data_IF_744470136153
#
_entry.id   IF_744470136153
#
_cell.length_a   1.000
_cell.length_b   1.000
_cell.length_c   1.000
_cell.angle_alpha   90.00
_cell.angle_beta   90.00
_cell.angle_gamma   90.00
#
_symmetry.space_group_name_H-M   'P 1'
#
loop_
_entity.id
_entity.type
_entity.pdbx_description
1 polymer ?
#
# COMPACT_ATOMS: atom_id res chain seq x y z
N UNK A 1 -14.52 0.85 15.69
CA UNK A 1 -13.56 -0.36 15.50
C UNK A 1 -12.43 -0.10 14.93
N UNK A 2 -11.94 -1.41 16.15
CA UNK A 2 -10.18 -1.37 15.77
C UNK A 2 -9.81 -1.69 14.55
N UNK A 3 -8.63 -0.88 13.77
CA UNK A 3 -8.20 -1.89 12.74
C UNK A 3 -6.89 -2.50 12.88
N UNK A 4 -6.79 -3.72 12.83
CA UNK A 4 -5.97 -4.67 12.57
C UNK A 4 -5.06 -4.46 11.93
N UNK A 5 -3.47 -4.88 11.61
CA UNK A 5 -2.63 -5.06 10.93
C UNK A 5 -1.38 -6.14 11.34
N UNK A 6 -1.11 -6.70 9.92
CA UNK A 6 0.13 -7.78 11.33
C UNK A 6 1.24 -7.06 10.80
N UNK A 7 1.74 -6.05 10.51
CA UNK A 7 2.54 -5.32 11.02
C UNK A 7 2.61 -3.58 11.38
N UNK A 8 3.08 -2.60 12.60
CA UNK A 8 2.59 -1.82 12.69
C UNK A 8 3.94 -1.20 12.87
N UNK A 9 4.35 0.36 12.67
CA UNK A 9 5.41 0.86 12.25
C UNK A 9 5.44 2.31 13.41
N UNK A 10 5.92 2.11 14.41
CA UNK A 10 6.48 3.65 15.27
C UNK A 10 7.09 4.54 15.09
N UNK A 11 8.47 4.07 14.24
CA UNK A 11 9.61 5.36 14.52
C UNK A 11 9.14 5.82 12.98
N UNK A 12 10.18 7.05 13.03
CA UNK A 12 9.50 8.15 12.10
C UNK A 12 9.76 8.09 10.76
N UNK A 13 11.15 7.52 10.73
CA UNK A 13 11.57 6.95 9.27
C UNK A 13 10.54 5.81 8.85
N UNK A 14 10.37 5.41 9.27
CA UNK A 14 9.15 3.96 8.74
C UNK A 14 7.91 4.70 8.25
N UNK A 15 8.11 5.59 9.27
CA UNK A 15 6.76 6.47 9.04
C UNK A 15 6.91 7.23 7.61
N UNK A 16 7.79 7.65 7.66
CA UNK A 16 7.91 8.57 6.49
C UNK A 16 8.20 8.12 5.16
N UNK A 17 8.80 6.47 5.50
CA UNK A 17 8.86 5.60 3.64
C UNK A 17 7.47 5.60 3.72
N UNK A 18 6.48 4.87 4.53
CA UNK A 18 4.99 4.73 3.87
C UNK A 18 4.36 6.11 3.41
N UNK A 19 4.47 7.14 4.36
CA UNK A 19 3.77 8.38 3.18
C UNK A 19 4.69 8.90 1.91
N UNK A 20 5.27 8.32 1.87
CA UNK A 20 6.23 8.38 0.70
C UNK A 20 6.37 7.30 -0.47
N UNK A 21 5.36 6.18 0.03
CA UNK A 21 4.76 5.56 -0.86
C UNK A 21 3.11 5.64 -1.26
N UNK A 22 2.46 6.61 -0.06
CA UNK A 22 1.10 7.34 -0.04
C UNK A 22 1.34 8.13 -1.68
N UNK A 23 2.46 9.56 -1.54
CA UNK A 23 2.80 10.20 -2.49
C UNK A 23 2.72 9.67 -3.81
N UNK A 24 3.14 8.62 -4.10
CA UNK A 24 3.77 7.47 -5.52
C UNK A 24 2.44 6.90 -5.78
N UNK A 25 1.33 7.23 -5.03
CA UNK A 25 -0.17 6.13 -5.68
C UNK A 25 -1.61 6.99 -5.80
N UNK A 26 -0.96 7.98 -6.37
CA UNK A 26 -2.20 9.28 -6.56
C UNK A 26 -3.73 8.31 -6.79
N UNK A 27 -4.20 8.79 -6.51
CA UNK A 27 -5.60 8.50 -6.77
C UNK A 27 -5.85 8.22 -8.66
N UNK A 28 -6.78 6.90 -8.98
CA UNK A 28 -6.77 6.46 -10.74
C UNK A 28 -5.51 6.79 -11.31
N UNK A 29 -4.54 6.17 -11.05
CA UNK A 29 -2.99 5.72 -11.59
C UNK A 29 -2.98 4.35 -11.53
N UNK A 30 -1.96 4.99 -12.84
CA UNK A 30 -1.90 3.14 -13.00
C UNK A 30 -0.24 2.66 -12.56
N UNK A 31 -0.43 1.45 -11.84
CA UNK A 31 1.35 1.41 -11.60
C UNK A 31 1.32 0.09 -11.48
N UNK A 32 2.78 -0.44 -11.98
CA UNK A 32 3.39 -1.72 -11.38
C UNK A 32 3.99 -1.42 -9.81
N UNK A 33 3.32 -2.39 -9.47
CA UNK A 33 3.98 -2.75 -8.03
C UNK A 33 4.85 -4.15 -8.05
N UNK A 34 6.41 -3.99 -7.07
CA UNK A 34 7.04 -5.54 -6.90
C UNK A 34 6.75 -5.24 -5.50
N UNK A 35 6.22 -6.55 -4.73
CA UNK A 35 6.61 -6.83 -3.23
C UNK A 35 7.57 -7.13 -3.05
N UNK A 36 7.49 -7.24 -1.94
CA UNK A 36 8.59 -7.86 -0.57
C UNK A 36 8.96 -9.61 -1.20
N UNK A 37 8.71 -9.91 -1.58
CA UNK A 37 8.15 -11.57 -1.95
C UNK A 37 8.68 -11.52 -3.22
N UNK A 38 8.75 -10.81 -3.87
CA UNK A 38 9.14 -10.55 -5.30
C UNK A 38 7.97 -10.44 -6.31
N UNK A 39 7.01 -10.91 -5.87
CA UNK A 39 5.25 -10.93 -6.85
C UNK A 39 5.58 -9.35 -6.89
N UNK A 40 4.69 -9.13 -8.73
CA UNK A 40 4.77 -7.88 -9.31
C UNK A 40 3.33 -8.17 -10.07
N UNK A 41 2.89 -6.61 -9.59
CA UNK A 41 1.53 -6.59 -9.70
C UNK A 41 1.20 -5.29 -10.65
N UNK A 42 0.34 -5.09 -11.50
CA UNK A 42 0.27 -4.12 -12.29
C UNK A 42 -1.70 -3.82 -12.12
N UNK A 43 -1.99 -2.28 -11.83
CA UNK A 43 -3.16 -2.35 -11.72
C UNK A 43 -3.22 -0.44 -11.22
N UNK A 44 -4.97 -0.40 -10.80
CA UNK A 44 -5.27 0.71 -10.99
C UNK A 44 -5.45 1.60 -9.59
N UNK A 45 -4.66 2.01 -9.08
CA UNK A 45 -5.26 2.58 -7.92
C UNK A 45 -6.54 3.57 -7.89
N UNK A 46 -7.49 2.72 -7.38
CA UNK A 46 -8.82 3.55 -7.48
C UNK A 46 -8.87 4.61 -6.29
N UNK A 47 -8.44 4.26 -5.39
CA UNK A 47 -8.19 5.51 -4.07
C UNK A 47 -6.89 5.97 -3.76
N UNK A 48 -6.48 6.56 -3.52
CA UNK A 48 -5.26 7.37 -2.55
C UNK A 48 -5.04 6.44 -1.19
N UNK A 49 -4.07 5.81 -1.05
CA UNK A 49 -3.92 4.84 0.76
C UNK A 49 -3.58 5.96 1.29
N UNK A 50 -3.94 5.70 2.32
CA UNK A 50 -3.66 6.52 4.01
C UNK A 50 -3.04 5.88 4.49
N UNK A 51 -1.81 6.67 5.16
CA UNK A 51 -1.45 6.17 6.63
C UNK A 51 -2.29 6.11 7.61
N UNK A 52 -2.25 5.71 8.73
CA UNK A 52 -3.52 5.58 9.93
C UNK A 52 -3.15 4.62 11.32
N UNK A 53 -3.51 4.55 12.51
CA UNK A 53 -3.38 4.04 12.90
C UNK A 53 -4.37 2.65 13.34
N UNK A 54 -2.75 1.56 13.59
CA UNK A 54 -3.37 0.24 13.31
C UNK A 54 -3.05 -0.59 15.06
N UNK A 55 -3.81 -1.51 15.14
CA UNK A 55 -2.56 -2.70 15.83
C UNK A 55 -2.48 -3.59 15.42
N UNK A 56 -1.40 -3.80 16.51
CA UNK A 56 -0.62 -5.91 15.95
C UNK A 56 -1.18 -6.62 16.76
N UNK A 57 -1.04 -8.07 16.27
CA UNK A 57 -1.12 -8.97 17.59
C UNK A 57 -1.06 -9.07 18.95
N UNK A 58 0.06 -8.10 18.87
CA UNK A 58 0.68 -7.92 20.09
C UNK A 58 -0.15 -6.60 20.83
N UNK A 59 -1.56 -6.38 20.46
CA UNK A 59 -2.02 -4.71 20.93
C UNK A 59 -0.68 -3.99 21.10
N UNK A 60 0.02 -3.77 19.80
CA UNK A 60 0.64 -2.25 19.82
C UNK A 60 0.37 -1.51 19.13
N UNK A 61 0.30 -0.38 19.23
CA UNK A 61 -0.61 0.47 18.15
C UNK A 61 0.70 1.12 17.58
N UNK A 62 0.51 1.33 16.36
CA UNK A 62 1.42 2.25 14.99
C UNK A 62 0.35 2.53 14.36
N UNK A 63 1.35 2.96 12.92
CA UNK A 63 1.15 3.39 11.78
C UNK A 63 1.46 2.54 10.50
N UNK A 64 0.45 2.03 10.09
CA UNK A 64 0.76 1.52 8.26
C UNK A 64 -0.73 1.84 7.37
N UNK A 65 -0.61 1.42 6.41
CA UNK A 65 -1.33 1.70 5.26
C UNK A 65 -1.57 0.52 4.60
N UNK A 66 -2.72 0.57 4.01
CA UNK A 66 -3.65 -0.42 2.48
C UNK A 66 -3.87 0.31 1.87
N UNK A 67 -3.13 -0.62 0.29
CA UNK A 67 -3.23 -0.11 -0.60
C UNK A 67 -4.37 -1.25 -0.76
N UNK A 68 -5.21 -0.45 -1.72
CA UNK A 68 -6.37 -1.61 -3.08
C UNK A 68 -6.04 -1.35 -4.34
N UNK A 69 -5.61 -1.91 -4.86
CA UNK A 69 -4.75 -2.39 -6.48
C UNK A 69 -5.64 -3.02 -6.88
N UNK A 70 -7.02 -2.31 -8.34
CA UNK A 70 -7.41 -3.08 -9.15
C UNK A 70 -6.88 -3.94 -10.03
N UNK A 71 -6.46 -5.18 -10.17
CA UNK A 71 -6.05 -5.16 -11.58
C UNK A 71 -6.16 -5.05 -12.90
N UNK A 72 -5.27 -4.57 -13.21
CA UNK A 72 -5.32 -4.51 -15.04
C UNK A 72 -5.83 -5.59 -16.15
N UNK A 73 -5.61 -6.70 -16.00
CA UNK A 73 -6.13 -7.72 -16.82
C UNK A 73 -8.00 -8.09 -16.19
N UNK A 74 -8.05 -8.05 -14.79
CA UNK A 74 -9.58 -8.25 -14.50
C UNK A 74 -9.87 -7.04 -13.27
N UNK A 75 -10.58 -5.88 -13.76
CA UNK A 75 -10.86 -4.98 -12.92
C UNK A 75 -11.63 -5.66 -11.57
N UNK A 76 -12.40 -6.45 -11.40
CA UNK A 76 -13.23 -7.20 -10.43
C UNK A 76 -12.50 -8.26 -9.39
N UNK A 77 -10.91 -7.96 -9.80
CA UNK A 77 -10.24 -8.83 -9.24
C UNK A 77 -9.25 -7.57 -8.38
N UNK A 78 -9.26 -7.29 -6.59
CA UNK A 78 -8.90 -6.57 -6.08
C UNK A 78 -7.95 -7.40 -5.26
N UNK A 79 -6.64 -6.51 -5.98
CA UNK A 79 -5.44 -6.50 -4.57
C UNK A 79 -5.04 -5.83 -3.15
N UNK A 80 -5.39 -6.52 -2.13
CA UNK A 80 -5.04 -5.62 -0.72
C UNK A 80 -3.94 -6.01 -0.12
N UNK A 81 -3.02 -4.65 -0.22
CA UNK A 81 -1.70 -4.56 -0.13
C UNK A 81 -1.30 -3.62 0.97
N UNK A 82 -0.01 -4.32 1.66
CA UNK A 82 0.04 -2.85 2.96
C UNK A 82 1.29 -2.31 2.64
N UNK A 83 1.42 -1.09 2.67
CA UNK A 83 2.14 -0.67 2.04
C UNK A 83 3.96 -0.96 2.74
N UNK A 84 3.88 -1.54 3.31
CA UNK A 84 5.32 -1.83 3.96
C UNK A 84 6.12 -3.32 3.31
N UNK A 85 4.97 -3.07 2.71
CA UNK A 85 5.28 -4.53 1.86
C UNK A 85 5.67 -4.44 0.07
N UNK A 86 5.67 -3.07 -0.09
CA UNK A 86 5.69 -2.21 -1.00
C UNK A 86 7.41 -2.14 -1.34
N UNK A 87 7.90 -2.59 -2.18
CA UNK A 87 9.53 -2.71 -2.48
C UNK A 87 9.77 -1.84 -3.72
N UNK A 88 8.84 -1.48 -4.55
CA UNK A 88 9.19 -0.39 -5.64
C UNK A 88 7.69 -0.35 -6.41
N UNK A 89 7.74 0.74 -6.72
CA UNK A 89 6.53 1.73 -7.53
C UNK A 89 7.12 2.22 -8.67
N UNK A 90 5.90 1.58 -9.88
CA UNK A 90 7.14 2.32 -11.62
C UNK A 90 5.50 2.71 -12.05
N UNK A 91 5.31 4.26 -12.46
CA UNK A 91 4.21 4.47 -12.92
C UNK A 91 3.55 4.01 -14.00
N UNK A 92 2.58 3.35 -14.55
CA UNK A 92 2.74 3.39 -15.94
C UNK A 92 1.99 4.76 -16.15
N UNK A 93 2.67 4.99 -17.73
CA UNK A 93 2.06 5.80 -18.22
C UNK A 93 0.89 6.03 -19.09
N UNK A 94 -0.27 6.51 -19.43
CA UNK A 94 -1.29 6.11 -20.81
C UNK A 94 -0.32 6.85 -21.63
N UNK A 95 0.41 6.78 -22.71
CA UNK A 95 1.22 7.52 -23.82
C UNK A 95 -0.60 7.67 -24.92
#
# INVERSE_FOLDING_TARGET
MSKYAERVYTDATQIAQLEAWVTQLPSEARVAITLDDGSELQGVVPVQPTVQTFRDAEQREGINGLLRLEDLADPARQHHIWLDQIRKVIPLRSH
#
